data_IF_318637376010
#
_entry.id   IF_318637376010
#
_cell.length_a   1.000
_cell.length_b   1.000
_cell.length_c   1.000
_cell.angle_alpha   90.00
_cell.angle_beta   90.00
_cell.angle_gamma   90.00
#
_symmetry.space_group_name_H-M   'P 1'
#
loop_
_entity.id
_entity.type
_entity.pdbx_description
1 polymer ?
#
# COMPACT_ATOMS: atom_id res chain seq x y z
N UNK A 1 17.45 -13.27 7.26
CA UNK A 1 17.66 -14.27 6.06
C UNK A 1 18.25 -13.36 4.53
N UNK A 2 19.41 -14.39 3.89
CA UNK A 2 19.74 -13.00 2.76
C UNK A 2 19.52 -14.06 1.71
N UNK A 3 18.75 -13.55 0.68
CA UNK A 3 18.28 -14.26 -0.45
C UNK A 3 18.61 -13.76 -1.75
N UNK A 4 18.65 -14.58 -2.58
CA UNK A 4 18.61 -14.28 -4.05
C UNK A 4 17.23 -14.90 -4.71
N UNK A 5 17.17 -14.93 -6.42
CA UNK A 5 16.04 -15.53 -6.40
C UNK A 5 14.51 -15.14 -6.67
N UNK A 6 14.59 -13.60 -5.62
CA UNK A 6 13.43 -13.16 -5.35
C UNK A 6 13.01 -12.64 -6.52
N UNK A 7 11.64 -12.73 -6.87
CA UNK A 7 11.03 -12.17 -8.20
C UNK A 7 11.06 -10.56 -8.24
N UNK A 8 11.22 -9.95 -9.41
CA UNK A 8 11.11 -8.45 -9.66
C UNK A 8 10.08 -7.70 -9.38
N UNK A 9 10.50 -6.89 -8.29
CA UNK A 9 9.08 -5.82 -8.14
C UNK A 9 9.28 -4.67 -8.88
N UNK A 10 7.81 -4.18 -9.18
CA UNK A 10 7.47 -3.14 -9.82
C UNK A 10 7.16 -1.97 -9.21
N UNK A 11 8.15 -0.68 -9.38
CA UNK A 11 8.34 0.48 -9.28
C UNK A 11 10.04 0.43 -8.22
N UNK A 12 10.37 1.17 -7.48
CA UNK A 12 11.83 1.68 -7.02
C UNK A 12 12.26 1.13 -6.12
N UNK A 13 13.74 0.30 -5.65
CA UNK A 13 13.96 -0.34 -5.12
C UNK A 13 13.64 0.43 -3.41
N UNK A 14 13.41 -0.40 -2.67
CA UNK A 14 12.69 0.04 -1.23
C UNK A 14 12.87 -1.04 -0.25
N UNK A 15 12.42 -0.36 1.04
CA UNK A 15 12.68 -1.34 2.21
C UNK A 15 10.70 -1.31 2.41
N UNK A 16 10.47 -2.70 2.48
CA UNK A 16 8.93 -2.81 2.53
C UNK A 16 8.85 -3.34 4.13
N UNK A 17 7.98 -2.71 4.88
CA UNK A 17 7.68 -3.08 6.30
C UNK A 17 6.33 -4.00 6.24
N UNK A 18 5.64 -5.20 6.84
CA UNK A 18 4.21 -5.48 6.76
C UNK A 18 4.50 -5.89 8.65
N UNK A 19 3.56 -5.51 8.84
CA UNK A 19 3.38 -5.60 10.22
C UNK A 19 1.67 -6.37 10.46
N UNK A 20 1.81 -7.86 11.32
CA UNK A 20 0.48 -8.61 11.86
C UNK A 20 0.45 -8.15 13.53
N UNK A 21 -0.66 -7.53 14.00
CA UNK A 21 -0.72 -7.18 15.09
C UNK A 21 -1.12 -8.65 16.12
N UNK A 22 -0.15 -9.00 17.32
CA UNK A 22 -0.41 -10.21 17.50
C UNK A 22 0.58 -11.45 16.87
N UNK A 23 1.01 -11.32 15.80
CA UNK A 23 1.40 -11.92 15.02
C UNK A 23 3.15 -11.77 15.15
N UNK A 24 3.52 -10.62 14.80
CA UNK A 24 4.89 -9.92 14.37
C UNK A 24 4.95 -9.42 12.96
N UNK A 25 6.12 -9.07 12.45
CA UNK A 25 6.99 -8.07 11.46
C UNK A 25 7.93 -8.95 10.48
N UNK A 26 7.75 -8.33 9.30
CA UNK A 26 8.37 -9.22 8.09
C UNK A 26 8.67 -7.80 7.55
N UNK A 27 10.01 -7.15 7.49
CA UNK A 27 10.65 -6.70 6.52
C UNK A 27 11.65 -7.33 5.67
N UNK A 28 11.39 -6.72 4.34
CA UNK A 28 12.01 -7.02 2.89
C UNK A 28 12.94 -5.61 2.53
N UNK A 29 14.42 -5.74 2.42
CA UNK A 29 15.11 -4.70 1.26
C UNK A 29 15.95 -5.25 1.13
N UNK A 30 16.76 -4.63 -0.27
CA UNK A 30 17.50 -4.87 -1.18
C UNK A 30 18.54 -4.66 -0.08
N UNK A 31 19.98 -5.16 -0.58
CA UNK A 31 21.15 -5.26 0.01
C UNK A 31 22.28 -5.79 -1.09
N UNK A 32 23.27 -5.68 -0.39
CA UNK A 32 24.75 -6.32 -1.69
C UNK A 32 25.55 -6.92 -0.75
N UNK A 33 25.72 -7.93 -0.98
CA UNK A 33 27.01 -8.91 -0.11
C UNK A 33 28.23 -9.46 -1.18
N UNK A 34 29.13 -10.06 -1.15
CA UNK A 34 30.37 -10.45 -1.36
C UNK A 34 30.24 -11.18 -3.04
N UNK A 35 28.95 -11.66 -3.36
CA UNK A 35 28.52 -12.18 -4.22
C UNK A 35 27.63 -11.59 -5.45
N UNK A 36 27.18 -10.48 -4.73
CA UNK A 36 26.08 -9.63 -5.35
C UNK A 36 24.56 -9.16 -4.92
N UNK A 37 24.13 -8.19 -5.94
CA UNK A 37 22.76 -8.02 -5.15
C UNK A 37 21.85 -9.14 -4.76
N UNK A 38 21.61 -9.06 -3.19
CA UNK A 38 20.23 -9.79 -2.82
C UNK A 38 19.31 -9.39 -2.51
N UNK A 39 18.21 -9.72 -1.74
CA UNK A 39 17.31 -9.46 -0.55
C UNK A 39 17.55 -9.77 0.60
N UNK A 40 17.10 -9.13 1.88
CA UNK A 40 17.28 -9.61 3.21
C UNK A 40 15.79 -9.72 3.84
N UNK A 41 15.56 -10.66 4.12
CA UNK A 41 14.09 -10.74 4.66
C UNK A 41 14.32 -10.89 6.28
N UNK A 42 13.83 -10.19 7.44
CA UNK A 42 13.88 -10.14 8.28
C UNK A 42 12.67 -10.39 8.89
N UNK A 43 12.65 -11.34 10.18
CA UNK A 43 11.18 -11.92 10.53
C UNK A 43 11.30 -10.85 12.28
N UNK A 44 10.63 -10.44 12.95
CA UNK A 44 10.50 -10.30 14.01
C UNK A 44 9.31 -10.72 14.46
N UNK A 45 9.09 -12.00 15.55
CA UNK A 45 8.07 -12.45 16.36
C UNK A 45 8.00 -12.33 17.15
N UNK A 46 6.79 -12.35 17.85
CA UNK A 46 6.26 -11.37 19.14
C UNK A 46 6.84 -12.79 19.97
N UNK A 47 7.06 -12.86 21.27
CA UNK A 47 7.58 -13.65 21.99
C UNK A 47 6.38 -14.62 22.64
N UNK A 48 6.41 -15.77 22.09
CA UNK A 48 5.43 -16.71 22.61
C UNK A 48 4.52 -16.81 21.39
N UNK A 49 4.30 -16.39 20.67
CA UNK A 49 3.49 -15.86 19.88
C UNK A 49 3.85 -16.86 19.00
N UNK A 50 3.46 -16.84 17.23
CA UNK A 50 2.91 -17.86 16.57
C UNK A 50 4.19 -17.51 15.58
N UNK A 51 4.63 -16.92 15.36
CA UNK A 51 5.99 -15.92 14.21
C UNK A 51 7.12 -16.65 15.20
N UNK A 52 7.36 -17.11 16.40
CA UNK A 52 8.13 -17.59 17.62
C UNK A 52 8.31 -19.03 17.73
N UNK A 53 8.76 -19.62 16.28
CA UNK A 53 8.48 -21.06 16.07
C UNK A 53 9.89 -20.95 15.20
N UNK A 54 11.41 -20.92 15.87
CA UNK A 54 12.81 -21.01 15.33
C UNK A 54 13.39 -22.05 15.74
N UNK A 55 12.99 -22.53 17.28
CA UNK A 55 13.80 -23.63 18.09
C UNK A 55 14.12 -24.32 17.90
N UNK A 56 13.25 -25.44 16.38
CA UNK A 56 13.95 -26.44 16.43
C UNK A 56 14.89 -26.80 14.82
N UNK A 57 15.01 -25.26 14.53
CA UNK A 57 15.73 -25.05 13.12
C UNK A 57 17.22 -24.75 13.28
N UNK A 58 17.88 -26.25 12.88
CA UNK A 58 19.63 -26.45 12.82
C UNK A 58 20.11 -26.19 11.52
N UNK A 59 19.92 -26.20 10.33
CA UNK A 59 20.89 -25.27 9.02
C UNK A 59 20.20 -24.42 8.32
N UNK A 60 21.17 -24.01 7.70
CA UNK A 60 20.29 -22.58 6.86
C UNK A 60 19.46 -22.93 5.86
N UNK A 61 19.44 -24.44 6.00
CA UNK A 61 18.13 -24.59 4.57
C UNK A 61 16.74 -24.70 5.42
N UNK A 62 16.86 -25.24 6.74
CA UNK A 62 15.96 -25.58 7.54
C UNK A 62 15.30 -24.18 8.00
N UNK A 63 16.03 -23.19 7.67
CA UNK A 63 15.75 -21.44 8.24
C UNK A 63 14.98 -21.20 6.89
N UNK A 64 15.59 -21.15 6.09
CA UNK A 64 14.86 -20.81 4.91
C UNK A 64 13.66 -21.59 4.59
N UNK A 65 13.20 -22.84 4.38
CA UNK A 65 12.00 -23.00 4.16
C UNK A 65 11.07 -22.92 5.79
N UNK A 66 11.42 -22.53 6.74
CA UNK A 66 10.97 -22.00 7.81
C UNK A 66 10.27 -20.12 7.37
N UNK A 67 10.99 -19.65 7.14
CA UNK A 67 11.26 -18.43 6.42
C UNK A 67 10.08 -18.36 5.51
N UNK A 68 10.13 -18.97 4.35
CA UNK A 68 9.18 -19.42 3.41
C UNK A 68 7.80 -20.00 3.98
N UNK A 69 7.45 -20.71 4.82
CA UNK A 69 6.26 -21.41 5.21
C UNK A 69 5.71 -20.21 6.31
N UNK A 70 6.64 -19.14 7.19
CA UNK A 70 5.93 -18.00 7.16
C UNK A 70 5.18 -17.10 6.52
N UNK A 71 5.85 -16.92 5.41
CA UNK A 71 5.07 -16.12 4.22
C UNK A 71 4.11 -16.60 3.75
N UNK A 72 4.11 -18.01 3.86
CA UNK A 72 2.86 -18.54 3.16
C UNK A 72 1.85 -18.15 3.94
N UNK A 73 2.05 -18.61 4.91
CA UNK A 73 0.87 -18.47 6.54
C UNK A 73 0.30 -17.16 6.65
N UNK A 74 1.38 -15.99 6.58
CA UNK A 74 1.17 -14.55 7.20
C UNK A 74 0.96 -13.67 6.20
N UNK A 75 2.00 -13.97 5.19
CA UNK A 75 2.58 -12.58 4.26
C UNK A 75 2.33 -13.23 2.73
N UNK A 76 1.39 -13.61 2.50
CA UNK A 76 1.05 -14.81 1.17
C UNK A 76 1.70 -13.70 -0.40
N UNK A 77 1.28 -12.57 -0.23
CA UNK A 77 1.56 -11.65 -1.17
C UNK A 77 3.08 -11.27 -1.15
N UNK A 78 3.78 -11.64 -0.16
CA UNK A 78 5.30 -11.44 -0.33
C UNK A 78 5.56 -12.86 -0.57
N UNK A 79 5.01 -14.15 -0.30
CA UNK A 79 5.10 -15.48 -0.68
C UNK A 79 5.55 -15.58 -1.84
N UNK A 80 4.90 -15.27 -3.09
CA UNK A 80 5.11 -15.21 -4.09
C UNK A 80 5.97 -14.77 -4.68
N UNK A 81 6.43 -13.16 -4.57
CA UNK A 81 7.81 -12.78 -4.48
C UNK A 81 9.53 -13.69 -4.24
N UNK A 82 9.06 -14.64 -3.03
CA UNK A 82 10.26 -15.27 -2.27
C UNK A 82 9.67 -16.92 -2.94
N UNK A 83 8.86 -17.41 -3.11
CA UNK A 83 9.06 -18.75 -3.54
C UNK A 83 10.15 -19.41 -4.37
N UNK A 84 10.42 -18.35 -5.33
CA UNK A 84 11.96 -19.34 -6.39
C UNK A 84 13.55 -18.68 -5.05
N UNK A 85 12.91 -18.23 -4.34
CA UNK A 85 14.27 -18.00 -3.36
C UNK A 85 15.46 -19.07 -2.91
N UNK A 86 16.61 -18.62 -2.51
CA UNK A 86 17.75 -19.01 -2.46
C UNK A 86 19.06 -18.57 -1.58
N UNK A 87 19.53 -19.30 -0.50
CA UNK A 87 20.48 -18.32 0.50
C UNK A 87 21.60 -18.03 -0.41
N UNK A 88 22.11 -16.58 -0.41
CA UNK A 88 22.98 -15.96 -0.69
C UNK A 88 24.47 -17.15 -0.42
N UNK A 89 24.60 -17.81 0.42
CA UNK A 89 25.48 -18.87 0.55
C UNK A 89 25.75 -19.44 2.11
N UNK A 90 26.31 -20.20 2.95
CA UNK A 90 25.63 -20.74 3.96
C UNK A 90 26.14 -19.72 5.29
N UNK A 91 26.64 -18.99 5.37
CA UNK A 91 25.85 -17.79 6.39
C UNK A 91 24.86 -16.93 6.06
N UNK A 92 24.60 -17.09 5.01
CA UNK A 92 23.13 -16.18 4.90
C UNK A 92 22.04 -16.15 5.94
N UNK A 93 22.38 -16.59 7.21
CA UNK A 93 20.85 -16.62 8.19
C UNK A 93 21.73 -16.64 9.64
N UNK A 94 20.62 -15.85 10.06
CA UNK A 94 20.83 -14.91 11.27
C UNK A 94 19.22 -15.53 11.94
N UNK A 95 19.68 -15.85 13.32
CA UNK A 95 18.64 -16.45 14.86
C UNK A 95 18.90 -15.90 15.78
N UNK A 96 17.85 -15.09 16.54
CA UNK A 96 18.42 -14.85 18.13
C UNK A 96 17.34 -14.28 18.85
N UNK A 97 17.68 -13.73 20.22
CA UNK A 97 16.92 -13.16 20.48
C UNK A 97 17.82 -11.27 21.00
N UNK A 98 17.33 -11.03 20.94
CA UNK A 98 18.00 -9.55 21.11
C UNK A 98 16.94 -8.78 22.82
N UNK A 99 17.88 -8.23 23.46
CA UNK A 99 17.38 -7.27 24.53
C UNK A 99 17.89 -6.51 24.92
N UNK A 100 16.53 -5.14 23.83
CA UNK A 100 17.00 -3.48 24.59
C UNK A 100 17.70 -3.04 25.65
N UNK A 101 18.80 -2.48 25.71
CA UNK A 101 19.59 -2.43 26.67
C UNK A 101 20.15 -1.03 26.67
N UNK A 102 20.16 -0.01 27.66
CA UNK A 102 21.05 0.96 28.06
C UNK A 102 22.02 0.85 29.23
N UNK A 103 22.80 0.73 29.18
CA UNK A 103 23.88 1.01 30.03
C UNK A 103 24.65 1.85 30.35
N UNK A 104 25.52 1.98 31.66
CA UNK A 104 26.08 3.06 32.02
C UNK A 104 27.50 2.98 31.23
N UNK A 105 27.77 4.51 30.60
CA UNK A 105 28.62 4.78 29.18
C UNK A 105 29.76 4.55 29.89
N UNK A 106 30.52 5.20 30.69
CA UNK A 106 31.45 5.19 31.85
C UNK A 106 32.05 3.60 32.09
N UNK A 107 32.85 2.91 31.86
CA UNK A 107 33.61 1.83 33.05
C UNK A 107 35.04 2.40 33.48
N UNK A 108 35.36 1.25 34.47
CA UNK A 108 36.33 1.59 35.44
C UNK A 108 37.34 0.04 34.79
N UNK A 109 37.87 0.14 34.51
CA UNK A 109 38.97 -1.18 34.27
C UNK A 109 39.81 -1.51 35.40
N UNK A 110 40.08 -2.70 35.62
CA UNK A 110 40.98 -3.29 36.44
C UNK A 110 42.25 -2.55 36.48
N UNK A 111 42.85 -1.96 35.48
CA UNK A 111 43.88 -1.06 35.76
C UNK A 111 43.52 0.61 36.60
N UNK A 112 42.57 0.46 36.87
CA UNK A 112 42.29 2.10 37.56
C UNK A 112 41.81 2.89 36.17
N UNK A 113 41.96 2.55 35.17
CA UNK A 113 41.64 3.68 33.85
C UNK A 113 40.14 3.82 33.83
N UNK A 114 40.03 4.35 32.95
CA UNK A 114 38.76 4.60 32.57
C UNK A 114 38.16 4.80 31.02
N UNK A 115 37.51 4.27 30.51
CA UNK A 115 36.39 3.94 29.12
C UNK A 115 35.15 4.17 28.47
N UNK A 116 35.06 5.30 28.00
CA UNK A 116 33.85 5.34 27.21
C UNK A 116 33.51 4.47 26.18
N UNK A 117 32.08 3.83 26.71
CA UNK A 117 31.69 2.99 25.39
C UNK A 117 30.99 3.45 24.41
N UNK A 118 30.61 2.87 23.32
CA UNK A 118 29.96 3.33 22.03
C UNK A 118 29.12 2.41 21.58
N UNK A 119 28.23 2.98 20.93
CA UNK A 119 27.13 1.59 20.09
C UNK A 119 26.42 0.53 20.59
N UNK A 120 26.38 -0.17 20.11
CA UNK A 120 26.07 -1.80 20.55
C UNK A 120 25.94 -1.87 22.41
N UNK A 121 27.37 -1.84 22.74
CA UNK A 121 28.12 -2.25 23.91
C UNK A 121 27.59 -1.39 25.18
N UNK A 122 27.07 0.34 24.79
CA UNK A 122 25.91 1.22 25.56
C UNK A 122 24.48 1.11 24.94
N UNK A 123 24.13 1.67 23.87
CA UNK A 123 22.52 1.65 23.80
C UNK A 123 22.14 0.37 22.52
N UNK A 124 22.17 -0.60 22.69
CA UNK A 124 21.35 -1.78 21.99
C UNK A 124 20.06 -1.68 21.86
N UNK A 125 19.67 -1.48 20.68
CA UNK A 125 18.11 -1.54 19.96
C UNK A 125 18.00 -2.77 19.87
N UNK A 126 16.43 -2.85 19.80
CA UNK A 126 15.70 -3.66 18.51
C UNK A 126 16.08 -3.89 17.31
N UNK A 127 15.70 -4.25 16.13
CA UNK A 127 16.55 -4.21 14.85
C UNK A 127 14.68 -4.03 14.22
N UNK A 128 13.32 -3.68 14.97
CA UNK A 128 12.25 -3.62 14.34
C UNK A 128 12.21 -2.03 13.83
N UNK A 129 13.05 -1.17 13.94
CA UNK A 129 13.28 0.18 13.81
C UNK A 129 14.48 0.50 12.70
N UNK A 130 15.58 -0.07 12.47
CA UNK A 130 16.75 -0.49 11.82
C UNK A 130 17.78 0.70 12.22
N UNK A 131 17.52 1.01 13.26
CA UNK A 131 17.93 2.74 13.96
C UNK A 131 19.62 1.83 14.74
N UNK A 132 20.25 0.86 14.79
CA UNK A 132 21.33 0.30 15.09
C UNK A 132 22.62 0.78 14.82
N UNK A 133 22.50 0.78 13.08
CA UNK A 133 23.52 1.20 13.04
C UNK A 133 23.88 2.50 12.67
N UNK A 134 22.76 3.41 12.15
CA UNK A 134 22.58 5.17 12.15
C UNK A 134 22.71 5.76 13.60
N UNK A 135 22.28 4.57 14.72
CA UNK A 135 22.54 5.62 16.41
C UNK A 135 24.44 5.24 16.65
N UNK A 136 24.96 3.77 16.06
CA UNK A 136 26.72 4.01 15.95
C UNK A 136 27.17 4.92 15.46
N UNK A 137 26.48 4.95 14.18
CA UNK A 137 27.33 6.29 13.11
C UNK A 137 26.96 7.58 13.96
N UNK A 138 25.82 8.48 14.67
CA UNK A 138 26.15 9.64 15.46
C UNK A 138 26.12 9.60 16.56
N UNK A 139 26.46 8.51 17.47
CA UNK A 139 27.31 7.84 18.24
C UNK A 139 28.46 8.42 18.38
N UNK A 140 29.67 7.73 17.09
CA UNK A 140 30.72 8.45 16.65
C UNK A 140 31.15 9.63 16.46
N UNK A 141 29.74 10.15 15.30
CA UNK A 141 29.95 12.21 15.20
C UNK A 141 30.12 12.73 16.50
N UNK A 142 29.02 12.16 17.62
CA UNK A 142 29.04 12.94 18.96
C UNK A 142 30.53 13.01 19.23
N UNK A 143 30.80 11.69 19.43
CA UNK A 143 32.15 11.75 20.53
C UNK A 143 33.10 12.20 19.68
N UNK A 144 33.42 12.12 18.44
CA UNK A 144 34.51 12.37 17.33
C UNK A 144 34.43 14.48 17.92
N UNK A 145 32.95 14.88 17.79
CA UNK A 145 33.26 16.49 17.84
C UNK A 145 33.58 17.17 19.61
N UNK A 146 33.39 16.11 20.32
CA UNK A 146 33.64 16.10 21.69
C UNK A 146 35.02 15.93 22.09
N UNK A 147 35.54 14.84 21.41
CA UNK A 147 36.95 14.63 21.40
C UNK A 147 37.60 15.70 20.95
N UNK A 148 37.30 15.99 19.24
CA UNK A 148 38.26 17.32 19.02
C UNK A 148 38.00 18.89 19.78
N UNK A 149 36.99 18.75 20.15
CA UNK A 149 37.00 20.44 20.94
C UNK A 149 37.63 20.20 22.43
N UNK A 150 37.82 19.37 22.72
CA UNK A 150 38.39 18.77 24.34
C UNK A 150 40.18 18.95 23.68
N UNK A 151 40.31 18.59 22.62
CA UNK A 151 41.82 18.60 22.72
C UNK A 151 43.11 17.98 23.34
N UNK A 152 43.85 18.58 24.05
CA UNK A 152 44.86 18.07 24.68
C UNK A 152 44.54 17.86 26.01
N UNK A 153 42.96 18.17 26.40
CA UNK A 153 42.86 18.01 28.18
C UNK A 153 42.42 16.61 28.80
N UNK A 154 42.46 16.34 29.94
CA UNK A 154 42.44 14.74 30.30
C UNK A 154 40.66 14.60 30.03
N UNK A 155 40.52 12.96 29.55
CA UNK A 155 39.43 12.83 29.67
C UNK A 155 39.12 11.69 31.18
N UNK A 156 38.82 12.83 31.61
CA UNK A 156 37.68 12.56 33.23
C UNK A 156 36.66 11.98 32.99
N UNK A 157 36.45 11.01 33.61
CA UNK A 157 35.34 10.31 34.27
C UNK A 157 33.56 11.12 33.73
N UNK A 158 33.47 12.66 34.52
CA UNK A 158 32.91 13.85 34.58
C UNK A 158 32.73 13.85 33.00
N UNK A 159 33.66 13.92 31.81
CA UNK A 159 33.39 14.67 30.80
C UNK A 159 33.15 13.28 29.80
N UNK A 160 33.50 12.23 30.06
CA UNK A 160 33.17 10.91 29.22
C UNK A 160 31.65 11.10 29.50
N UNK A 161 30.99 11.04 30.54
CA UNK A 161 29.30 11.37 30.99
C UNK A 161 28.77 12.21 30.07
N UNK A 162 29.67 13.26 30.32
CA UNK A 162 28.89 14.09 29.62
C UNK A 162 29.00 14.15 28.55
N UNK A 163 29.95 13.14 27.52
CA UNK A 163 29.68 13.30 26.26
C UNK A 163 28.90 12.40 25.83
N UNK A 164 28.71 11.07 26.54
CA UNK A 164 27.45 10.11 26.38
C UNK A 164 26.31 10.89 26.50
N UNK A 165 25.88 12.10 27.33
CA UNK A 165 25.02 12.39 27.66
C UNK A 165 24.24 13.77 26.36
N UNK A 166 25.36 14.13 26.22
CA UNK A 166 25.08 14.56 24.51
C UNK A 166 24.63 14.53 23.25
N UNK A 167 24.90 13.12 22.97
CA UNK A 167 24.67 12.08 22.01
C UNK A 167 23.19 11.50 22.74
N UNK A 168 23.41 11.26 23.77
CA UNK A 168 21.85 10.86 24.51
C UNK A 168 20.57 11.82 24.06
N UNK A 169 20.99 13.11 24.54
CA UNK A 169 19.59 14.47 24.33
C UNK A 169 19.85 14.17 22.95
N UNK A 170 20.87 14.50 22.47
CA UNK A 170 20.33 15.28 21.02
C UNK A 170 20.33 14.29 19.69
N UNK A 171 20.32 12.47 19.98
CA UNK A 171 19.88 12.10 19.20
C UNK A 171 19.37 10.82 19.77
N UNK A 172 20.40 9.95 20.45
CA UNK A 172 19.92 8.16 21.06
C UNK A 172 18.48 7.68 21.53
N UNK A 173 18.05 8.82 22.54
CA UNK A 173 17.09 8.49 23.26
C UNK A 173 15.77 8.82 22.47
N UNK A 174 15.68 9.49 21.66
CA UNK A 174 14.62 9.35 20.38
C UNK A 174 14.23 8.45 19.58
N UNK A 175 15.49 7.33 18.88
CA UNK A 175 15.59 6.55 18.73
C UNK A 175 15.21 4.71 19.09
N UNK A 176 15.95 5.15 20.69
CA UNK A 176 15.43 4.31 21.77
C UNK A 176 13.85 3.75 22.02
N UNK A 177 13.29 5.41 22.34
CA UNK A 177 11.88 5.45 22.83
C UNK A 177 11.11 5.05 21.63
N UNK A 178 11.63 5.22 20.16
CA UNK A 178 10.58 4.70 19.11
C UNK A 178 10.93 3.51 18.82
N UNK A 179 11.77 2.69 18.77
CA UNK A 179 11.45 1.67 18.75
C UNK A 179 11.10 0.59 19.87
N UNK A 180 11.68 1.13 21.27
CA UNK A 180 10.91 0.27 22.02
C UNK A 180 9.42 0.65 22.16
N UNK A 181 8.95 1.63 21.55
CA UNK A 181 7.07 2.03 21.85
C UNK A 181 6.39 1.15 20.53
N UNK A 182 7.22 0.17 19.79
CA UNK A 182 7.00 -0.60 18.32
C UNK A 182 7.19 -2.17 19.16
N UNK A 183 7.59 -2.64 20.23
CA UNK A 183 8.09 -3.33 21.07
C UNK A 183 6.83 -4.30 21.55
N UNK A 184 5.91 -2.64 22.01
CA UNK A 184 5.02 -3.03 22.59
C UNK A 184 3.25 -3.45 21.90
N UNK A 185 1.90 -3.52 22.49
CA UNK A 185 0.84 -3.38 21.80
C UNK A 185 0.64 -1.71 21.20
N UNK A 186 0.56 -1.30 20.01
CA UNK A 186 0.07 -0.14 19.38
C UNK A 186 -1.19 0.54 20.35
N UNK A 187 -1.21 1.54 20.56
CA UNK A 187 -2.10 2.20 21.15
C UNK A 187 -3.34 2.38 20.11
N UNK A 188 -4.20 2.94 20.52
CA UNK A 188 -5.48 3.43 19.09
C UNK A 188 -4.96 4.54 18.07
N UNK A 189 -3.90 5.69 18.91
CA UNK A 189 -3.77 6.55 17.65
C UNK A 189 -2.76 6.18 17.18
N UNK A 190 -1.72 5.21 17.25
CA UNK A 190 -0.60 4.53 16.66
C UNK A 190 -1.40 3.80 15.41
N UNK A 191 -2.83 3.13 15.38
CA UNK A 191 -3.42 2.31 14.22
C UNK A 191 -3.55 3.40 13.25
N UNK A 192 -4.39 4.56 14.20
CA UNK A 192 -4.71 5.71 13.41
C UNK A 192 -3.77 6.19 12.53
N UNK A 193 -3.20 6.29 13.24
CA UNK A 193 -1.44 7.38 12.06
C UNK A 193 -1.40 5.91 11.36
N UNK A 194 -1.00 4.82 11.01
CA UNK A 194 -0.85 3.79 10.04
C UNK A 194 -1.65 3.51 9.35
N UNK A 195 -3.27 3.71 9.82
CA UNK A 195 -4.47 3.17 8.85
C UNK A 195 -4.18 4.95 7.96
N UNK A 196 -4.07 5.65 8.34
CA UNK A 196 -3.96 6.80 7.55
C UNK A 196 -2.66 6.92 6.95
N UNK A 197 -2.10 6.76 6.87
CA UNK A 197 -0.79 6.63 6.22
C UNK A 197 -1.37 6.05 4.88
N UNK A 198 -1.97 4.99 4.42
CA UNK A 198 -2.28 4.15 3.47
C UNK A 198 -2.81 5.29 2.79
N UNK A 199 -3.82 5.96 2.80
CA UNK A 199 -4.62 6.95 2.65
C UNK A 199 -4.24 8.64 1.78
N UNK A 200 -3.66 9.07 2.91
CA UNK A 200 -2.58 10.13 2.72
C UNK A 200 -1.02 9.75 2.43
N UNK A 201 -0.54 10.65 1.57
CA UNK A 201 0.50 10.27 1.11
C UNK A 201 1.65 10.76 2.10
N UNK A 202 1.56 12.34 2.63
CA UNK A 202 1.83 13.02 3.43
C UNK A 202 1.98 12.19 4.58
N UNK A 203 1.28 11.86 5.44
CA UNK A 203 1.18 10.82 6.36
C UNK A 203 2.09 9.71 6.47
N UNK A 204 2.16 9.06 5.30
CA UNK A 204 3.32 8.16 5.00
C UNK A 204 4.72 8.51 4.44
N UNK A 205 4.72 9.76 3.97
CA UNK A 205 6.06 10.62 3.90
C UNK A 205 6.47 10.90 4.84
N UNK A 206 5.97 11.45 5.98
CA UNK A 206 6.42 11.70 7.29
C UNK A 206 6.70 10.63 8.76
N UNK A 207 5.49 9.35 8.30
CA UNK A 207 6.36 8.33 9.25
C UNK A 207 7.98 7.37 8.67
N UNK A 208 8.07 7.89 7.27
CA UNK A 208 8.85 7.13 6.29
C UNK A 208 10.48 8.36 6.88
N UNK A 209 10.22 9.35 7.07
CA UNK A 209 11.12 10.69 7.23
C UNK A 209 11.43 10.05 8.72
N UNK A 210 10.72 9.57 9.69
CA UNK A 210 11.14 9.15 11.07
C UNK A 210 12.08 8.31 10.61
N UNK A 211 12.59 7.41 9.86
CA UNK A 211 13.32 6.40 9.87
C UNK A 211 14.77 7.00 9.65
N UNK A 212 14.49 8.25 8.96
CA UNK A 212 15.86 9.23 8.84
C UNK A 212 16.17 9.90 9.98
N UNK A 213 15.11 10.65 10.91
CA UNK A 213 15.44 11.49 11.72
C UNK A 213 14.46 11.21 12.56
N UNK A 214 14.33 10.30 13.78
CA UNK A 214 13.22 9.69 15.00
C UNK A 214 12.46 11.20 15.79
N UNK A 215 13.21 12.12 15.81
CA UNK A 215 13.04 13.26 16.32
C UNK A 215 11.54 14.02 15.87
N UNK A 216 11.34 13.80 14.49
CA UNK A 216 10.61 14.11 13.67
C UNK A 216 8.78 13.96 14.12
N UNK A 217 9.42 12.46 14.49
CA UNK A 217 7.63 11.88 14.70
C UNK A 217 6.91 12.05 16.85
N UNK A 218 8.19 12.37 17.11
CA UNK A 218 8.19 12.34 18.89
C UNK A 218 7.10 12.97 19.24
N UNK A 219 6.86 14.15 19.05
CA UNK A 219 5.88 14.88 19.32
C UNK A 219 4.09 13.98 18.94
N UNK A 220 4.45 13.78 17.68
CA UNK A 220 2.57 13.11 17.56
C UNK A 220 2.88 11.74 17.46
N UNK A 221 3.83 10.93 17.63
CA UNK A 221 3.74 9.70 17.90
C UNK A 221 3.46 9.38 19.41
N UNK A 222 4.39 9.99 19.96
CA UNK A 222 3.96 10.09 21.84
C UNK A 222 2.66 10.77 22.35
N UNK A 223 2.06 11.23 21.58
CA UNK A 223 1.19 12.38 22.46
C UNK A 223 -0.49 12.38 21.60
N UNK A 224 -1.27 11.67 22.11
CA UNK A 224 -2.45 11.04 21.15
C UNK A 224 -3.12 12.87 20.71
N UNK A 225 -2.97 13.83 21.56
CA UNK A 225 -3.66 14.72 21.13
C UNK A 225 -3.18 15.81 20.40
N UNK A 226 -1.82 15.58 19.78
CA UNK A 226 -0.60 16.09 18.63
C UNK A 226 -1.13 14.81 17.42
N UNK A 227 -1.11 13.70 17.66
CA UNK A 227 -1.37 12.39 16.64
C UNK A 227 -2.60 13.14 15.96
N UNK A 228 -3.95 13.71 16.23
CA UNK A 228 -5.11 13.83 16.06
C UNK A 228 -4.77 15.07 15.49
N UNK A 229 -4.68 15.88 16.16
CA UNK A 229 -4.37 17.51 14.98
C UNK A 229 -3.44 17.16 14.08
N UNK A 230 -2.47 16.46 13.46
CA UNK A 230 -1.63 15.96 13.04
C UNK A 230 -2.20 15.82 12.00
N UNK A 231 -3.22 14.66 12.29
CA UNK A 231 -3.45 14.23 11.26
C UNK A 231 -5.27 14.69 10.46
N UNK A 232 -5.81 15.72 11.48
CA UNK A 232 -6.69 16.65 10.41
C UNK A 232 -5.97 17.56 9.74
N UNK A 233 -4.91 17.98 9.92
CA UNK A 233 -3.93 18.89 9.10
C UNK A 233 -3.84 18.12 8.03
N UNK A 234 -3.37 17.20 7.75
CA UNK A 234 -2.73 16.35 6.61
C UNK A 234 -4.09 15.83 6.08
N UNK A 235 -4.92 15.58 6.48
CA UNK A 235 -6.05 15.04 6.24
C UNK A 235 -7.00 16.63 5.42
N UNK A 236 -6.88 17.31 5.92
CA UNK A 236 -7.47 18.67 5.12
C UNK A 236 -6.60 19.58 4.36
N UNK A 237 -5.34 18.95 4.37
CA UNK A 237 -4.39 19.57 2.92
C UNK A 237 -4.35 18.61 1.77
N UNK A 238 -4.84 16.98 2.26
CA UNK A 238 -5.22 16.33 1.36
C UNK A 238 -6.56 16.13 0.39
N UNK A 239 -7.61 16.36 0.93
CA UNK A 239 -8.86 17.12 0.43
C UNK A 239 -8.66 18.03 -0.36
N UNK A 240 -7.92 18.95 0.54
CA UNK A 240 -8.13 20.67 -0.38
C UNK A 240 -6.99 20.33 -2.26
N UNK A 241 -6.72 19.61 -2.31
CA UNK A 241 -5.40 19.13 -3.39
C UNK A 241 -6.97 19.55 -4.31
N UNK A 242 -7.67 19.27 -4.58
CA UNK A 242 -8.81 19.40 -5.35
C UNK A 242 -10.13 19.02 -5.02
N UNK A 243 -10.89 20.81 -4.76
CA UNK A 243 -12.95 20.46 -4.72
C UNK A 243 -13.64 19.30 -5.33
N UNK A 244 -13.86 18.60 -5.13
CA UNK A 244 -14.28 17.09 -5.85
C UNK A 244 -15.21 17.61 -6.92
N UNK A 245 -16.06 18.55 -6.64
CA UNK A 245 -17.27 19.41 -7.49
C UNK A 245 -16.72 20.09 -8.59
N UNK A 246 -15.67 21.11 -8.51
CA UNK A 246 -14.91 21.49 -9.51
C UNK A 246 -14.32 20.68 -10.06
N UNK A 247 -13.59 19.67 -9.83
CA UNK A 247 -12.90 18.36 -10.66
C UNK A 247 -14.23 17.56 -11.51
N UNK A 248 -15.11 17.39 -10.73
CA UNK A 248 -16.11 16.28 -11.60
C UNK A 248 -17.13 17.32 -12.64
N UNK A 249 -16.65 18.88 -11.97
CA UNK A 249 -17.46 19.93 -13.11
C UNK A 249 -16.49 20.08 -15.03
N UNK A 250 -15.07 20.11 -14.67
CA UNK A 250 -14.21 20.45 -15.11
C UNK A 250 -14.04 18.71 -16.28
N UNK A 251 -14.33 17.85 -15.52
CA UNK A 251 -14.32 15.96 -16.43
C UNK A 251 -15.43 16.15 -17.15
N UNK A 252 -16.74 16.58 -16.68
CA UNK A 252 -17.84 16.89 -17.28
C UNK A 252 -17.75 17.98 -18.73
N UNK A 253 -16.99 18.40 -18.52
CA UNK A 253 -16.94 19.23 -20.07
C UNK A 253 -16.07 18.69 -21.59
N UNK A 254 -15.57 16.81 -21.19
CA UNK A 254 -15.64 15.65 -22.37
C UNK A 254 -16.95 15.26 -22.35
N UNK A 255 -17.46 15.48 -23.56
CA UNK A 255 -19.04 14.72 -23.82
C UNK A 255 -18.43 13.51 -24.47
N UNK A 256 -19.61 12.59 -23.20
CA UNK A 256 -19.69 11.23 -23.85
C UNK A 256 -20.96 10.64 -24.15
N UNK A 257 -20.77 9.55 -24.93
CA UNK A 257 -22.54 8.80 -25.09
C UNK A 257 -22.52 7.97 -23.76
N UNK A 258 -23.61 8.00 -23.72
CA UNK A 258 -24.58 7.19 -22.63
C UNK A 258 -24.78 5.45 -22.47
N UNK A 259 -23.78 4.59 -21.67
CA UNK A 259 -23.94 3.50 -21.87
C UNK A 259 -24.64 2.54 -21.20
N UNK A 260 -25.54 1.53 -20.97
CA UNK A 260 -25.27 0.56 -19.56
C UNK A 260 -25.08 -0.79 -19.98
N UNK A 261 -23.89 -0.80 -18.75
CA UNK A 261 -23.75 -2.03 -18.87
C UNK A 261 -24.18 -3.61 -18.09
N UNK A 262 -24.54 -4.24 -18.61
CA UNK A 262 -25.12 -5.55 -18.00
C UNK A 262 -24.78 -6.76 -17.93
N UNK A 263 -24.72 -7.61 -16.61
CA UNK A 263 -24.47 -8.64 -16.53
C UNK A 263 -24.92 -10.20 -15.88
N UNK A 264 -25.19 -11.11 -15.75
CA UNK A 264 -25.81 -12.29 -15.05
C UNK A 264 -25.10 -12.33 -13.85
N UNK A 265 -25.17 -12.03 -12.81
CA UNK A 265 -24.96 -12.28 -11.47
C UNK A 265 -25.12 -13.86 -11.31
N UNK A 266 -24.25 -15.09 -10.66
CA UNK A 266 -23.82 -16.04 -10.24
C UNK A 266 -25.28 -16.85 -9.92
N UNK A 267 -25.65 -16.03 -9.14
CA UNK A 267 -27.61 -16.58 -8.87
C UNK A 267 -28.71 -16.48 -9.70
N UNK A 268 -27.84 -16.09 -11.02
CA UNK A 268 -28.74 -15.95 -12.13
C UNK A 268 -29.80 -14.57 -12.59
N UNK A 269 -29.74 -13.76 -11.50
CA UNK A 269 -29.92 -12.34 -11.56
C UNK A 269 -30.16 -11.83 -12.59
N UNK A 270 -30.56 -10.50 -12.90
CA UNK A 270 -30.03 -9.77 -14.07
C UNK A 270 -29.41 -8.38 -13.10
N UNK A 271 -28.55 -7.95 -13.23
CA UNK A 271 -27.66 -6.69 -12.86
C UNK A 271 -27.11 -5.64 -14.04
N UNK A 272 -27.71 -4.60 -13.90
CA UNK A 272 -27.55 -3.76 -14.71
C UNK A 272 -26.78 -1.89 -14.31
N UNK A 273 -25.72 -1.51 -14.36
CA UNK A 273 -25.28 -0.32 -14.06
C UNK A 273 -25.62 0.74 -15.53
N UNK A 274 -26.13 2.45 -15.12
CA UNK A 274 -25.40 3.49 -16.35
C UNK A 274 -23.98 3.53 -15.90
N UNK A 275 -23.28 3.87 -17.35
CA UNK A 275 -21.55 4.26 -16.99
C UNK A 275 -21.87 5.29 -18.49
N UNK A 276 -20.96 6.63 -17.80
CA UNK A 276 -20.04 7.00 -18.68
C UNK A 276 -18.93 6.85 -19.61
N UNK A 277 -18.08 6.15 -18.91
CA UNK A 277 -17.16 6.00 -18.66
C UNK A 277 -16.11 5.20 -19.71
N UNK A 278 -17.16 4.44 -20.42
CA UNK A 278 -16.91 3.40 -21.24
C UNK A 278 -15.80 4.11 -22.82
N UNK A 279 -15.38 3.43 -23.21
CA UNK A 279 -14.02 3.27 -24.09
C UNK A 279 -13.68 2.54 -25.01
N UNK A 280 -13.09 2.56 -26.23
CA UNK A 280 -12.46 1.38 -27.14
C UNK A 280 -11.30 1.70 -26.97
N UNK A 281 -10.55 0.86 -26.38
CA UNK A 281 -9.43 0.91 -26.12
C UNK A 281 -7.96 -0.50 -27.44
N UNK A 282 -8.82 -1.09 -27.94
CA UNK A 282 -8.05 -2.35 -29.05
C UNK A 282 -8.73 -2.64 -30.22
N UNK A 283 -8.24 -2.54 -31.67
CA UNK A 283 -8.97 -3.26 -32.87
C UNK A 283 -8.65 -4.92 -32.55
N UNK A 284 -7.27 -5.60 -32.46
CA UNK A 284 -6.69 -6.22 -32.22
C UNK A 284 -5.60 -7.03 -31.09
N UNK A 285 -6.27 -7.67 -30.29
CA UNK A 285 -7.73 -7.89 -29.61
C UNK A 285 -8.33 -7.05 -29.73
N UNK A 286 -9.57 -6.84 -29.83
CA UNK A 286 -11.08 -6.18 -29.79
C UNK A 286 -10.90 -5.95 -28.32
N UNK A 287 -10.57 -4.79 -28.13
CA UNK A 287 -10.67 -4.27 -26.41
C UNK A 287 -11.77 -3.10 -26.17
N UNK A 288 -12.29 -3.30 -25.37
CA UNK A 288 -13.09 -2.27 -24.53
C UNK A 288 -13.42 -2.11 -23.02
N UNK A 289 -13.16 -0.69 -22.67
CA UNK A 289 -13.30 -0.72 -20.74
C UNK A 289 -14.61 0.23 -20.22
N UNK A 290 -14.67 -0.16 -19.37
CA UNK A 290 -15.36 0.83 -18.47
C UNK A 290 -15.56 0.65 -16.69
N UNK A 291 -15.71 1.69 -16.00
CA UNK A 291 -15.38 2.39 -14.96
C UNK A 291 -16.40 1.77 -14.02
N UNK A 292 -16.81 0.71 -13.13
CA UNK A 292 -17.86 0.76 -11.95
C UNK A 292 -16.91 1.50 -10.65
N UNK A 293 -18.15 2.28 -9.96
CA UNK A 293 -17.16 3.01 -8.97
C UNK A 293 -16.98 1.72 -7.86
N UNK A 294 -16.83 2.01 -7.23
CA UNK A 294 -16.31 0.29 -5.68
C UNK A 294 -17.27 0.41 -4.80
N UNK A 295 -18.07 1.80 -4.68
CA UNK A 295 -19.16 1.64 -3.45
C UNK A 295 -20.50 1.53 -4.26
N UNK A 296 -20.16 0.59 -5.57
CA UNK A 296 -21.56 0.11 -6.55
C UNK A 296 -22.22 -1.06 -5.71
N UNK A 297 -23.11 -1.00 -5.40
CA UNK A 297 -24.09 -2.07 -4.89
C UNK A 297 -23.83 -3.56 -5.75
N UNK A 298 -23.89 -2.75 -6.69
CA UNK A 298 -23.80 -4.42 -7.99
C UNK A 298 -22.49 -4.52 -8.39
N UNK A 299 -21.27 -4.38 -7.92
CA UNK A 299 -19.66 -4.30 -8.10
C UNK A 299 -19.51 -5.82 -7.88
N UNK A 300 -19.77 -6.11 -6.67
CA UNK A 300 -19.92 -7.72 -6.20
C UNK A 300 -20.39 -8.90 -7.60
N UNK A 301 -21.35 -8.22 -8.34
CA UNK A 301 -22.27 -9.02 -8.67
C UNK A 301 -21.14 -8.92 -10.19
N UNK A 302 -20.62 -7.87 -10.60
CA UNK A 302 -19.93 -7.95 -12.14
C UNK A 302 -18.55 -8.49 -11.80
N UNK A 303 -18.17 -8.27 -10.68
CA UNK A 303 -16.99 -8.90 -10.17
C UNK A 303 -16.70 -10.67 -10.51
N UNK A 304 -17.97 -10.99 -10.18
CA UNK A 304 -17.85 -12.62 -10.26
C UNK A 304 -18.76 -13.32 -11.35
N UNK A 305 -19.32 -12.19 -12.56
CA UNK A 305 -19.12 -12.63 -14.04
C UNK A 305 -18.58 -12.63 -14.91
N UNK A 306 -18.01 -13.38 -15.47
CA UNK A 306 -17.55 -13.80 -16.48
C UNK A 306 -17.51 -13.18 -17.54
N UNK A 307 -18.94 -12.39 -18.17
CA UNK A 307 -18.99 -11.62 -19.02
C UNK A 307 -20.13 -10.70 -19.13
N UNK A 308 -19.57 -9.75 -19.20
CA UNK A 308 -20.98 -8.28 -19.85
C UNK A 308 -21.42 -8.03 -21.16
N UNK A 309 -22.35 -7.20 -21.17
CA UNK A 309 -22.68 -6.40 -22.39
C UNK A 309 -22.99 -4.90 -22.35
N UNK A 310 -22.32 -4.15 -22.81
CA UNK A 310 -22.39 -2.84 -23.17
C UNK A 310 -23.32 -2.65 -24.41
N UNK A 311 -24.55 -1.16 -23.44
CA UNK A 311 -25.18 -0.75 -24.78
C UNK A 311 -25.25 0.68 -24.90
N UNK A 312 -25.21 1.06 -26.07
CA UNK A 312 -24.56 2.38 -26.30
C UNK A 312 -26.13 3.00 -26.41
N UNK A 313 -26.89 3.89 -25.51
CA UNK A 313 -28.09 4.08 -25.61
C UNK A 313 -28.71 5.47 -27.36
N UNK A 314 -29.97 5.00 -27.25
CA UNK A 314 -29.84 5.74 -28.22
C UNK A 314 -30.77 7.12 -27.30
N UNK A 315 -30.67 8.17 -28.60
CA UNK A 315 -31.37 9.80 -27.63
C UNK A 315 -32.51 9.65 -26.80
N UNK A 316 -33.53 8.95 -27.50
CA UNK A 316 -34.75 8.64 -26.63
C UNK A 316 -34.92 7.91 -25.86
N UNK A 317 -33.32 7.25 -25.35
CA UNK A 317 -33.54 6.01 -23.98
C UNK A 317 -32.92 6.93 -22.58
N UNK A 318 -32.90 8.07 -22.48
CA UNK A 318 -32.46 8.33 -21.60
C UNK A 318 -33.53 8.29 -20.25
N UNK A 319 -34.51 7.48 -20.45
CA UNK A 319 -35.58 6.66 -19.16
C UNK A 319 -34.52 5.39 -18.89
N UNK A 320 -34.00 5.03 -19.72
CA UNK A 320 -33.39 3.57 -19.55
C UNK A 320 -31.64 4.25 -18.44
N UNK A 321 -30.93 5.15 -19.27
CA UNK A 321 -30.11 5.75 -18.10
C UNK A 321 -30.11 6.31 -16.79
N UNK A 322 -31.66 6.64 -16.52
CA UNK A 322 -31.57 7.01 -15.24
C UNK A 322 -32.22 5.59 -14.52
N UNK A 323 -32.97 5.10 -14.97
CA UNK A 323 -33.38 3.68 -13.74
C UNK A 323 -32.14 3.13 -14.05
N UNK A 324 -31.02 2.53 -14.70
CA UNK A 324 -30.28 1.80 -14.06
C UNK A 324 -29.22 2.56 -13.25
N UNK A 325 -29.04 4.08 -13.29
CA UNK A 325 -27.93 5.00 -12.61
C UNK A 325 -29.11 4.84 -11.20
N UNK A 326 -30.29 4.65 -10.98
CA UNK A 326 -31.25 4.71 -9.74
C UNK A 326 -30.84 3.61 -9.18
N UNK A 327 -30.79 3.25 -7.83
CA UNK A 327 -30.80 2.67 -6.98
C UNK A 327 -32.23 1.79 -7.02
N UNK A 328 -32.89 0.64 -7.39
CA UNK A 328 -33.62 -0.47 -6.97
C UNK A 328 -33.51 -1.62 -7.08
N UNK A 329 -34.69 -2.30 -6.73
CA UNK A 329 -35.20 -3.73 -5.94
C UNK A 329 -34.94 -4.50 -7.44
N UNK A 330 -35.34 -3.57 -8.17
CA UNK A 330 -35.87 -4.60 -9.91
C UNK A 330 -35.02 -3.56 -10.64
N UNK A 331 -34.34 -3.67 -11.54
CA UNK A 331 -33.89 -2.46 -12.31
C UNK A 331 -34.12 -2.32 -13.82
N UNK A 332 -34.72 -3.98 -14.02
CA UNK A 332 -35.19 -5.02 -15.08
C UNK A 332 -36.51 -4.58 -15.43
N UNK A 333 -37.42 -4.43 -14.55
CA UNK A 333 -39.01 -4.30 -13.93
C UNK A 333 -38.93 -3.49 -15.39
N UNK A 334 -40.47 -4.17 -16.88
CA UNK A 334 -40.27 -3.14 -17.77
C UNK A 334 -39.69 -2.98 -18.67
N UNK A 335 -38.64 -3.58 -18.46
CA UNK A 335 -37.49 -3.49 -19.71
C UNK A 335 -37.24 -4.68 -20.69
N UNK A 336 -37.78 -4.92 -21.84
CA UNK A 336 -37.64 -5.77 -22.77
C UNK A 336 -36.26 -6.30 -22.78
N UNK A 337 -36.00 -7.71 -22.35
CA UNK A 337 -34.52 -7.94 -22.66
C UNK A 337 -34.37 -9.30 -23.42
N UNK A 338 -33.34 -9.76 -24.42
CA UNK A 338 -32.75 -11.02 -24.86
C UNK A 338 -31.52 -11.44 -24.39
N UNK A 339 -31.24 -12.34 -24.24
CA UNK A 339 -30.35 -13.60 -23.37
C UNK A 339 -28.82 -13.40 -24.74
N UNK A 340 -28.57 -12.64 -24.33
CA UNK A 340 -26.91 -13.01 -24.80
C UNK A 340 -25.88 -14.26 -24.18
N UNK A 341 -24.38 -13.98 -24.97
CA UNK A 341 -23.55 -14.56 -24.19
C UNK A 341 -23.48 -14.88 -23.33
N UNK A 342 -23.28 -15.84 -22.55
CA UNK A 342 -23.41 -16.76 -20.61
C UNK A 342 -24.98 -16.28 -20.23
N UNK A 343 -25.77 -15.82 -21.26
CA UNK A 343 -26.77 -15.03 -20.75
C UNK A 343 -27.20 -13.33 -20.42
N UNK A 344 -26.25 -13.14 -20.87
CA UNK A 344 -25.98 -11.64 -20.07
C UNK A 344 -27.33 -11.13 -20.91
N UNK A 345 -28.23 -10.14 -20.08
CA UNK A 345 -29.30 -9.73 -20.17
C UNK A 345 -29.03 -8.18 -21.61
N UNK A 346 -29.82 -8.15 -22.60
CA UNK A 346 -29.44 -7.15 -24.26
C UNK A 346 -30.84 -6.59 -24.08
N UNK A 347 -30.32 -5.26 -23.88
CA UNK A 347 -31.23 -4.13 -24.20
C UNK A 347 -31.65 -4.11 -25.29
N UNK A 348 -33.10 -3.90 -25.62
CA UNK A 348 -33.14 -3.45 -26.90
C UNK A 348 -33.30 -2.36 -27.13
N UNK A 349 -33.18 -1.43 -28.91
CA UNK A 349 -33.25 -0.73 -29.47
C UNK A 349 -31.94 0.89 -29.11
N UNK A 350 -30.94 -0.18 -28.46
CA UNK A 350 -29.30 0.20 -28.40
C UNK A 350 -29.21 0.89 -29.67
N UNK A 351 -28.27 1.57 -29.66
CA UNK A 351 -27.71 2.26 -30.99
C UNK A 351 -26.64 1.34 -31.40
N UNK A 352 -25.55 1.25 -30.58
CA UNK A 352 -24.46 -0.21 -30.85
C UNK A 352 -24.69 -1.19 -29.36
N UNK A 353 -24.68 -2.75 -29.63
CA UNK A 353 -24.43 -3.98 -28.21
C UNK A 353 -22.95 -4.23 -28.14
N UNK A 354 -22.21 -4.33 -27.62
CA UNK A 354 -21.11 -5.09 -27.52
C UNK A 354 -21.10 -6.07 -26.27
N UNK A 355 -21.06 -7.21 -26.70
CA UNK A 355 -20.86 -8.85 -26.04
C UNK A 355 -19.25 -8.85 -25.35
N UNK A 356 -19.14 -8.59 -24.14
CA UNK A 356 -17.62 -8.81 -24.11
C UNK A 356 -17.47 -9.81 -22.76
N UNK A 357 -15.83 -10.72 -22.80
CA UNK A 357 -15.38 -11.58 -22.08
C UNK A 357 -14.93 -10.56 -20.89
N UNK A 358 -14.88 -10.87 -19.78
CA UNK A 358 -13.84 -9.65 -19.12
C UNK A 358 -12.39 -10.33 -19.22
N UNK A 359 -11.06 -9.55 -19.73
CA UNK A 359 -10.21 -9.83 -19.77
C UNK A 359 -8.88 -9.80 -18.32
N UNK A 360 -9.36 -8.44 -17.86
CA UNK A 360 -8.70 -7.88 -16.74
C UNK A 360 -9.35 -7.31 -16.13
N UNK A 361 -9.02 -7.35 -14.49
CA UNK A 361 -9.58 -6.07 -13.76
C UNK A 361 -8.63 -5.09 -13.08
N UNK A 362 -8.44 -3.66 -13.03
CA UNK A 362 -7.02 -3.00 -12.64
C UNK A 362 -8.15 -2.22 -11.24
N UNK A 363 -7.78 -1.73 -10.30
CA UNK A 363 -7.36 -1.35 -9.38
C UNK A 363 -7.50 0.58 -9.70
N UNK A 364 -7.87 1.23 -10.07
CA UNK A 364 -7.97 2.82 -10.23
C UNK A 364 -8.92 3.62 -9.23
N UNK A 365 -8.08 4.05 -8.21
CA UNK A 365 -8.64 4.82 -7.28
C UNK A 365 -9.77 4.65 -6.90
N UNK A 366 -10.93 5.07 -6.71
CA UNK A 366 -12.51 4.71 -6.50
C UNK A 366 -13.39 4.06 -7.32
N UNK A 367 -12.75 3.51 -8.16
CA UNK A 367 -13.14 3.02 -9.33
C UNK A 367 -12.24 1.71 -8.95
N UNK A 368 -12.94 0.53 -10.39
CA UNK A 368 -12.29 -0.46 -10.86
C UNK A 368 -12.32 -0.16 -12.80
N UNK A 369 -10.87 -0.57 -13.34
CA UNK A 369 -11.39 -0.70 -14.81
C UNK A 369 -11.43 -1.92 -15.02
N UNK A 370 -12.43 -2.13 -15.60
CA UNK A 370 -13.06 -3.43 -16.48
C UNK A 370 -12.47 -3.33 -17.93
N UNK A 371 -11.36 -4.13 -18.13
CA UNK A 371 -11.16 -4.90 -19.50
C UNK A 371 -11.76 -6.15 -20.09
N UNK A 372 -12.26 -5.26 -21.53
CA UNK A 372 -13.05 -6.70 -21.58
C UNK A 372 -12.92 -6.65 -22.87
N UNK A 373 -12.77 -8.26 -23.55
CA UNK A 373 -12.56 -8.41 -25.21
C UNK A 373 -13.94 -8.70 -25.66
N UNK A 374 -14.46 -7.96 -26.83
CA UNK A 374 -15.87 -8.07 -27.84
C UNK A 374 -15.71 -9.54 -28.37
N UNK A 375 -16.84 -10.52 -28.39
CA UNK A 375 -16.68 -11.50 -28.64
C UNK A 375 -17.76 -11.18 -29.56
N UNK A 376 -19.38 -10.71 -29.52
CA UNK A 376 -20.22 -10.42 -30.77
C UNK A 376 -20.56 -8.74 -30.38
N UNK A 377 -20.95 -7.95 -31.55
CA UNK A 377 -21.26 -7.03 -31.62
C UNK A 377 -22.37 -7.02 -32.73
N UNK A 378 -23.35 -5.64 -32.11
CA UNK A 378 -24.34 -5.26 -33.60
C UNK A 378 -24.60 -3.40 -33.54
N UNK A 379 -24.58 -3.24 -34.33
CA UNK A 379 -24.81 -1.42 -34.65
C UNK A 379 -25.97 -1.62 -35.47
N UNK A 380 -27.15 -0.73 -35.06
CA UNK A 380 -28.41 -0.76 -35.93
C UNK A 380 -28.48 1.01 -36.57
N UNK A 381 -27.47 1.78 -35.75
CA UNK A 381 -26.87 3.34 -35.88
C UNK A 381 -28.34 3.89 -35.27
N UNK A 382 -28.41 4.77 -35.66
CA UNK A 382 -29.44 6.16 -34.97
C UNK A 382 -28.71 7.14 -34.33
N UNK A 383 -29.27 8.05 -33.73
CA UNK A 383 -28.84 9.61 -32.76
C UNK A 383 -28.51 8.51 -31.26
N UNK A 384 -27.49 8.84 -30.79
CA UNK A 384 -26.50 8.26 -29.60
C UNK A 384 -27.66 9.41 -28.44
N UNK A 385 -27.71 9.25 -27.39
CA UNK A 385 -27.33 9.76 -26.31
C UNK A 385 -26.60 9.86 -25.70
N UNK A 386 -26.28 11.51 -25.62
CA UNK A 386 -24.88 12.26 -25.11
C UNK A 386 -25.05 12.88 -23.59
N UNK A 387 -23.93 13.14 -22.91
CA UNK A 387 -23.71 13.45 -21.69
C UNK A 387 -23.22 14.35 -21.37
N UNK A 388 -23.41 15.21 -21.37
CA UNK A 388 -22.36 16.90 -21.12
C UNK A 388 -22.40 17.60 -20.25
N UNK A 389 -22.38 18.11 -19.36
CA UNK A 389 -21.59 19.17 -18.20
C UNK A 389 -22.94 18.90 -17.40
N UNK A 390 -23.39 17.55 -16.89
CA UNK A 390 -23.95 17.16 -16.43
C UNK A 390 -25.76 17.08 -16.49
N UNK A 391 -25.74 17.51 -18.05
CA UNK A 391 -27.33 16.92 -18.75
C UNK A 391 -26.74 16.31 -20.06
N UNK A 392 -28.43 15.96 -20.39
CA UNK A 392 -28.52 14.67 -21.73
C UNK A 392 -28.91 15.97 -22.68
N UNK A 393 -28.13 15.46 -23.83
CA UNK A 393 -28.27 16.04 -25.20
C UNK A 393 -28.23 15.51 -26.21
N UNK A 394 -28.48 15.86 -27.42
CA UNK A 394 -28.66 14.66 -28.62
C UNK A 394 -27.97 15.22 -29.33
N UNK A 395 -27.33 14.47 -29.92
CA UNK A 395 -26.20 14.32 -31.34
C UNK A 395 -26.54 15.52 -32.44
N UNK A 396 -25.84 16.48 -32.92
CA UNK A 396 -26.47 16.97 -33.88
C UNK A 396 -24.93 16.73 -34.63
N UNK A 397 -24.89 16.84 -36.32
CA UNK A 397 -23.65 17.33 -36.99
C UNK A 397 -23.37 18.43 -37.34
N UNK A 398 -22.07 18.47 -37.24
CA UNK A 398 -21.40 20.16 -37.36
C UNK A 398 -22.25 20.53 -38.35
N UNK A 399 -22.74 21.78 -38.48
CA UNK A 399 -22.95 22.55 -39.62
C UNK A 399 -22.42 22.91 -40.69
N UNK A 400 -21.12 23.10 -40.31
CA UNK A 400 -19.77 23.38 -41.60
C UNK A 400 -19.12 21.65 -42.41
N UNK A 401 -19.46 20.67 -41.11
CA UNK A 401 -19.27 18.82 -42.09
C UNK A 401 -20.54 18.80 -42.58
#
# INVERSE_FOLDING_TARGET
TYVTGAAPREGEDAVHYRLIPGVGEFFSFPALTTTGPCDIMVFEGVPGGPMDCWDDIRTPESHLTRSLEILHRFFPDAYERYRGARLTDHGGVLRGRVTPTVRHPVARLASGRHVLGMADAVVLNDPITGQGSNNAAQAATHYLDSILRHGTAEFTPQWMQRTFDNFWRGWAQWAVGWTNSLLTELSPHHRDLLSAAAEVPSVAGALAAGFDDPRTLYRWWFEEAEAHRFLAEKRAQHAARFDGRELRRALGQYATGVTVVTARAPDGRSVGMTANSFTSVSMDPPLVLWCPGKNSPSLPDFTDASHFAVHVLAADQHHLSRQFATPADDKFRGTPTTPGIAGTPLLDGAVARFQCRTVQRLDAGDHIIFLGEVEQYDADGGAPLVFHSGYYHVATKHPDL
#
